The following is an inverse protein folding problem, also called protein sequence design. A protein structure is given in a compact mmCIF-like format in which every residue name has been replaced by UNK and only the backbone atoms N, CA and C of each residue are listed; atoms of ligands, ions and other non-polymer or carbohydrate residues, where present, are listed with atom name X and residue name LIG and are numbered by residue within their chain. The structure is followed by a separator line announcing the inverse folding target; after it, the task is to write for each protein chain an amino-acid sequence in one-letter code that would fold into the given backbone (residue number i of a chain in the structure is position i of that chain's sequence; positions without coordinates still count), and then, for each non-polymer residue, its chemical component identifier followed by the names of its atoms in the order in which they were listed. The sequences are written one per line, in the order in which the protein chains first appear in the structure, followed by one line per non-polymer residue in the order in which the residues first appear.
data_IF_364884627619
#
_entry.id   IF_364884627619
#
_cell.length_a   1.000
_cell.length_b   1.000
_cell.length_c   1.000
_cell.angle_alpha   90.00
_cell.angle_beta   90.00
_cell.angle_gamma   90.00
#
_symmetry.space_group_name_H-M   'P 1'
#
loop_
_entity.id
_entity.type
_entity.pdbx_description
1 polymer ?
#
# COMPACT_ATOMS: atom_id res chain seq x y z
N UNK A 1 67.52 31.30 -92.86
CA UNK A 1 67.05 29.90 -91.89
C UNK A 1 66.76 29.55 -90.71
N UNK A 2 68.18 29.68 -90.15
CA UNK A 2 68.90 29.07 -89.19
C UNK A 2 68.07 29.66 -88.01
N UNK A 3 67.52 30.46 -87.96
CA UNK A 3 67.40 31.61 -86.62
C UNK A 3 65.63 31.32 -86.80
N UNK A 4 64.90 31.13 -88.02
CA UNK A 4 63.53 31.00 -87.78
C UNK A 4 63.48 29.27 -87.06
N UNK A 5 64.04 28.51 -87.45
CA UNK A 5 64.10 27.24 -87.09
C UNK A 5 64.18 26.82 -85.40
N UNK A 6 65.44 27.80 -85.08
CA UNK A 6 65.35 27.81 -83.57
C UNK A 6 63.88 28.17 -82.93
N UNK A 7 63.37 29.30 -83.25
CA UNK A 7 62.07 29.69 -82.78
C UNK A 7 61.02 28.93 -82.72
N UNK A 8 60.90 27.76 -83.64
CA UNK A 8 59.46 27.15 -83.88
C UNK A 8 60.00 25.86 -82.81
N UNK A 9 61.08 25.60 -82.98
CA UNK A 9 61.60 24.38 -81.91
C UNK A 9 61.79 24.80 -80.33
N UNK A 10 62.08 25.78 -79.96
CA UNK A 10 61.89 26.67 -79.04
C UNK A 10 60.12 26.50 -78.50
N UNK A 11 59.34 27.07 -79.42
CA UNK A 11 57.92 27.07 -79.26
C UNK A 11 57.17 26.14 -79.04
N UNK A 12 58.07 24.56 -79.64
CA UNK A 12 57.36 23.58 -79.61
C UNK A 12 57.91 22.59 -78.36
N UNK A 13 59.11 23.50 -77.73
CA UNK A 13 59.09 22.86 -75.84
C UNK A 13 58.39 23.31 -75.23
N UNK A 14 57.88 24.73 -75.38
CA UNK A 14 57.41 25.66 -74.36
C UNK A 14 55.62 24.93 -74.36
N UNK A 15 55.43 24.67 -75.77
CA UNK A 15 53.82 23.80 -75.87
C UNK A 15 53.87 22.45 -75.13
N UNK A 16 55.27 21.49 -75.09
CA UNK A 16 55.50 20.16 -74.43
C UNK A 16 55.09 20.51 -73.22
N UNK A 17 56.26 21.56 -72.57
CA UNK A 17 56.21 21.87 -71.37
C UNK A 17 54.53 21.89 -70.85
N UNK A 18 53.82 22.86 -71.31
CA UNK A 18 52.58 23.34 -70.89
C UNK A 18 51.25 22.10 -70.95
N UNK A 19 51.44 21.53 -71.85
CA UNK A 19 50.36 20.16 -72.43
C UNK A 19 50.62 19.05 -71.25
N UNK A 20 52.24 18.86 -70.92
CA UNK A 20 52.14 17.73 -69.58
C UNK A 20 51.71 18.74 -68.28
N UNK A 21 51.88 19.91 -67.92
CA UNK A 21 51.13 20.33 -66.92
C UNK A 21 49.63 20.79 -66.78
N UNK A 22 49.41 20.73 -68.15
CA UNK A 22 47.79 21.02 -68.11
C UNK A 22 47.36 19.49 -67.50
N UNK A 23 48.07 18.53 -68.15
CA UNK A 23 47.59 16.95 -68.27
C UNK A 23 47.88 16.81 -66.38
N UNK A 24 48.96 17.11 -66.10
CA UNK A 24 48.76 17.04 -64.83
C UNK A 24 48.00 17.50 -63.86
N UNK A 25 47.70 18.58 -63.92
CA UNK A 25 46.39 19.82 -63.38
C UNK A 25 45.00 18.28 -63.91
N UNK A 26 45.18 18.64 -64.98
CA UNK A 26 44.04 17.65 -65.43
C UNK A 26 43.66 16.38 -64.46
N UNK A 27 44.96 15.47 -64.60
CA UNK A 27 44.43 14.22 -63.89
C UNK A 27 44.34 14.11 -62.64
N UNK A 28 44.80 15.55 -61.80
CA UNK A 28 44.92 15.85 -60.05
C UNK A 28 43.42 16.26 -60.65
N UNK A 29 42.51 17.26 -61.09
CA UNK A 29 41.63 17.52 -60.82
C UNK A 29 40.16 16.65 -61.03
N UNK A 30 40.49 15.32 -62.06
CA UNK A 30 39.74 14.63 -62.41
C UNK A 30 40.05 13.28 -60.75
N UNK A 31 40.41 12.96 -59.99
CA UNK A 31 40.60 12.15 -59.44
C UNK A 31 40.09 12.85 -58.16
N UNK A 32 40.01 14.15 -58.15
CA UNK A 32 39.90 15.12 -56.63
C UNK A 32 38.06 14.36 -56.93
N UNK A 33 37.40 15.04 -58.40
CA UNK A 33 36.26 15.22 -58.53
C UNK A 33 35.70 13.27 -58.01
N UNK A 34 36.47 12.48 -59.17
CA UNK A 34 35.79 11.04 -58.77
C UNK A 34 35.87 10.87 -56.87
N UNK A 35 36.59 10.95 -56.04
CA UNK A 35 36.76 11.16 -54.70
C UNK A 35 35.69 11.82 -54.08
N UNK A 36 35.01 12.90 -54.38
CA UNK A 36 34.56 13.54 -54.29
C UNK A 36 32.65 12.90 -54.26
N UNK A 37 32.77 12.74 -55.47
CA UNK A 37 31.66 11.96 -56.65
C UNK A 37 31.46 10.79 -55.18
N UNK A 38 32.38 10.10 -55.08
CA UNK A 38 32.23 8.52 -53.96
C UNK A 38 31.98 9.26 -52.64
N UNK A 39 32.58 10.17 -52.11
CA UNK A 39 32.34 10.73 -51.16
C UNK A 39 30.60 11.29 -51.01
N UNK A 40 30.30 12.05 -52.00
CA UNK A 40 28.82 12.27 -51.88
C UNK A 40 27.26 11.47 -51.65
N UNK A 41 28.48 10.18 -52.80
CA UNK A 41 27.43 8.73 -52.62
C UNK A 41 27.27 8.10 -51.49
N UNK A 42 28.10 8.20 -50.54
CA UNK A 42 28.52 7.22 -49.24
C UNK A 42 27.84 8.50 -48.10
N UNK A 43 27.71 9.51 -48.14
CA UNK A 43 26.75 10.47 -47.22
C UNK A 43 25.07 10.27 -47.74
N UNK A 44 24.95 10.52 -49.29
CA UNK A 44 23.69 9.51 -49.39
C UNK A 44 22.85 8.91 -49.00
N UNK A 45 23.78 7.83 -49.41
CA UNK A 45 22.99 6.71 -48.62
C UNK A 45 23.06 6.68 -47.19
N UNK A 46 23.79 7.51 -46.17
CA UNK A 46 23.77 7.59 -45.20
C UNK A 46 22.76 8.11 -44.37
N UNK A 47 22.46 9.55 -45.35
CA UNK A 47 20.99 10.53 -45.29
C UNK A 47 19.65 9.90 -45.56
N UNK A 48 19.93 8.61 -46.46
CA UNK A 48 18.62 7.78 -46.91
C UNK A 48 18.23 6.59 -45.70
N UNK A 49 19.14 6.12 -45.57
CA UNK A 49 19.17 5.80 -44.20
C UNK A 49 18.47 6.15 -43.34
N UNK A 50 19.30 7.30 -42.33
CA UNK A 50 18.88 7.58 -40.97
C UNK A 50 17.38 8.17 -41.53
N UNK A 51 17.19 8.86 -42.58
CA UNK A 51 15.40 9.03 -42.88
C UNK A 51 14.73 7.94 -43.04
N UNK A 52 15.30 6.93 -43.66
CA UNK A 52 13.82 5.93 -43.15
C UNK A 52 13.85 5.28 -41.74
N UNK A 53 14.84 5.44 -41.11
CA UNK A 53 14.52 5.14 -39.39
C UNK A 53 13.89 5.96 -38.68
N UNK A 54 14.04 7.42 -39.11
CA UNK A 54 13.25 8.43 -38.47
C UNK A 54 12.33 7.88 -38.73
N UNK A 55 11.65 7.76 -40.31
CA UNK A 55 10.37 7.50 -40.67
C UNK A 55 9.99 6.26 -39.95
N UNK A 56 10.47 5.29 -39.61
CA UNK A 56 9.77 4.01 -39.04
C UNK A 56 9.89 4.41 -37.63
N UNK A 57 10.60 4.74 -36.59
CA UNK A 57 10.41 5.65 -35.47
C UNK A 57 9.07 6.39 -35.23
N UNK A 58 8.92 7.65 -36.21
CA UNK A 58 7.26 8.06 -36.19
C UNK A 58 6.46 7.62 -36.39
N UNK A 59 6.55 6.76 -37.30
CA UNK A 59 5.03 5.51 -37.78
C UNK A 59 5.05 4.94 -36.65
N UNK A 60 5.99 4.15 -35.33
CA UNK A 60 5.21 4.06 -34.07
C UNK A 60 4.64 4.98 -33.51
N UNK A 61 5.50 5.72 -33.31
CA UNK A 61 5.20 6.60 -32.09
C UNK A 61 3.19 7.19 -32.80
N UNK A 62 3.20 7.44 -33.76
CA UNK A 62 1.90 7.31 -34.37
C UNK A 62 0.75 6.63 -33.81
N UNK A 63 1.36 5.77 -34.55
CA UNK A 63 0.18 4.32 -34.07
C UNK A 63 0.39 4.46 -32.36
N UNK A 64 1.21 4.32 -31.51
CA UNK A 64 1.06 4.80 -30.10
C UNK A 64 -0.02 5.74 -29.91
N UNK A 65 0.12 6.62 -30.21
CA UNK A 65 -0.23 8.02 -30.20
C UNK A 65 -2.15 8.30 -30.67
N UNK A 66 -2.36 7.59 -31.71
CA UNK A 66 -3.68 7.27 -32.39
C UNK A 66 -4.27 6.37 -31.07
N UNK A 67 -3.68 5.21 -30.95
CA UNK A 67 -4.08 4.31 -30.42
C UNK A 67 -4.64 4.56 -28.60
N UNK A 68 -3.75 4.92 -28.05
CA UNK A 68 -3.89 6.04 -27.26
C UNK A 68 -5.03 7.18 -26.80
N UNK A 69 -5.01 7.60 -28.19
CA UNK A 69 -5.95 8.60 -28.12
C UNK A 69 -7.40 8.28 -28.46
N UNK A 70 -7.46 7.21 -28.91
CA UNK A 70 -8.99 6.27 -28.91
C UNK A 70 -9.33 5.59 -27.63
N UNK A 71 -8.52 5.06 -27.18
CA UNK A 71 -8.68 4.40 -25.63
C UNK A 71 -8.90 5.65 -24.74
N UNK A 72 -8.42 6.54 -25.03
CA UNK A 72 -8.76 7.86 -24.24
C UNK A 72 -10.13 8.85 -24.25
N UNK A 73 -10.73 8.14 -25.90
CA UNK A 73 -12.27 9.03 -26.13
C UNK A 73 -12.95 7.44 -25.47
N UNK A 74 -12.78 6.46 -25.62
CA UNK A 74 -13.47 5.41 -25.21
C UNK A 74 -13.52 5.38 -23.75
N UNK A 75 -12.53 5.86 -22.57
CA UNK A 75 -12.86 6.03 -21.30
C UNK A 75 -13.57 6.74 -21.25
N UNK A 76 -13.78 8.35 -22.31
CA UNK A 76 -14.57 8.79 -21.72
C UNK A 76 -15.61 8.91 -22.39
N UNK A 77 -16.40 8.34 -23.65
CA UNK A 77 -17.63 7.79 -23.56
C UNK A 77 -18.61 6.92 -22.34
N UNK A 78 -17.39 5.86 -22.27
CA UNK A 78 -18.00 5.07 -21.09
C UNK A 78 -18.06 5.73 -19.40
N UNK A 79 -17.19 6.54 -19.31
CA UNK A 79 -17.51 7.62 -18.28
C UNK A 79 -18.75 8.70 -18.32
N UNK A 80 -19.27 8.91 -19.61
CA UNK A 80 -20.34 9.81 -19.90
C UNK A 80 -21.80 8.61 -19.59
N UNK A 81 -21.41 7.51 -20.48
CA UNK A 81 -22.33 6.35 -20.15
C UNK A 81 -23.29 6.28 -18.33
N UNK A 82 -22.32 6.07 -17.69
CA UNK A 82 -21.99 5.97 -16.28
C UNK A 82 -22.47 7.03 -15.80
N UNK A 83 -23.54 7.43 -15.12
CA UNK A 83 -24.51 8.59 -14.32
C UNK A 83 -23.74 8.08 -12.91
N UNK A 84 -23.44 9.65 -12.21
CA UNK A 84 -22.84 10.17 -10.86
C UNK A 84 -21.10 9.39 -11.06
N UNK A 85 -20.62 8.85 -11.60
CA UNK A 85 -19.27 8.30 -11.49
C UNK A 85 -18.22 8.98 -11.09
N UNK A 86 -18.37 10.58 -11.72
CA UNK A 86 -17.05 11.51 -10.85
C UNK A 86 -17.64 11.74 -9.36
N UNK A 87 -18.95 11.57 -9.44
CA UNK A 87 -18.97 12.19 -7.42
C UNK A 87 -18.77 10.76 -6.69
N UNK A 88 -19.47 9.86 -7.13
CA UNK A 88 -18.81 8.56 -6.89
C UNK A 88 -17.05 8.53 -5.99
N UNK A 89 -16.73 8.81 -7.32
CA UNK A 89 -14.80 8.40 -7.53
C UNK A 89 -14.37 9.61 -6.30
N UNK A 90 -15.21 10.67 -6.30
CA UNK A 90 -14.45 11.90 -5.60
C UNK A 90 -14.79 11.23 -4.11
N UNK A 91 -15.88 11.14 -3.94
CA UNK A 91 -16.62 10.57 -2.72
C UNK A 91 -15.11 9.47 -1.99
N UNK A 92 -15.16 8.85 -3.04
CA UNK A 92 -14.71 7.33 -2.36
C UNK A 92 -12.92 7.77 -1.93
N UNK A 93 -12.66 8.59 -2.60
CA UNK A 93 -11.15 9.46 -2.60
C UNK A 93 -11.31 10.02 -0.93
N UNK A 94 -12.31 10.93 -1.00
CA UNK A 94 -12.46 11.44 0.39
C UNK A 94 -12.86 10.55 1.74
N UNK A 95 -12.98 9.26 1.60
CA UNK A 95 -13.64 8.28 2.91
C UNK A 95 -12.18 7.50 2.96
N UNK A 96 -11.31 7.67 1.96
CA UNK A 96 -10.04 6.92 1.63
C UNK A 96 -9.02 7.88 3.07
N UNK A 97 -9.55 9.54 2.42
CA UNK A 97 -8.70 10.19 3.28
C UNK A 97 -9.07 10.72 4.42
N UNK A 98 -10.36 10.66 5.18
CA UNK A 98 -10.70 10.86 6.24
C UNK A 98 -10.41 9.12 6.87
N UNK A 99 -10.71 7.85 6.06
CA UNK A 99 -9.90 6.54 7.23
C UNK A 99 -8.68 6.68 7.39
N UNK A 100 -7.97 7.12 6.53
CA UNK A 100 -6.17 7.57 6.70
C UNK A 100 -6.17 8.28 7.94
N UNK A 101 -6.84 9.57 8.08
CA UNK A 101 -6.81 10.14 9.40
C UNK A 101 -7.42 9.96 10.60
N UNK A 102 -8.39 9.35 10.56
CA UNK A 102 -8.97 8.38 11.81
C UNK A 102 -7.84 7.71 11.98
N UNK A 103 -7.49 6.83 11.69
CA UNK A 103 -6.09 5.68 11.56
C UNK A 103 -4.96 6.20 11.78
N UNK A 104 -4.84 7.25 11.58
CA UNK A 104 -3.37 8.31 12.24
C UNK A 104 -3.70 8.77 13.44
N UNK A 105 -4.73 9.38 13.83
CA UNK A 105 -5.28 9.92 15.29
C UNK A 105 -5.53 9.11 16.31
N UNK A 106 -6.09 7.58 15.76
CA UNK A 106 -6.50 6.57 16.78
C UNK A 106 -4.45 6.01 17.00
N UNK A 107 -3.67 5.98 15.90
CA UNK A 107 -2.29 6.36 16.09
C UNK A 107 -1.26 6.99 17.08
N UNK A 108 -2.05 8.07 17.15
CA UNK A 108 -1.59 9.06 18.02
C UNK A 108 -2.29 9.36 19.21
N UNK A 109 -3.10 8.89 19.77
CA UNK A 109 -4.13 8.71 20.90
C UNK A 109 -3.90 7.47 21.82
N UNK A 110 -3.21 6.38 21.04
CA UNK A 110 -2.55 5.11 21.53
C UNK A 110 -1.11 5.33 21.90
N UNK A 111 -0.55 5.78 21.08
CA UNK A 111 1.18 6.98 21.56
C UNK A 111 1.08 7.33 22.46
N UNK A 112 0.03 8.22 22.68
CA UNK A 112 0.41 8.93 23.88
C UNK A 112 -0.45 8.54 25.07
N UNK A 113 -1.69 7.84 24.55
CA UNK A 113 -1.91 6.96 25.85
C UNK A 113 -0.58 5.43 26.77
N UNK A 114 -0.07 5.58 25.89
CA UNK A 114 1.49 4.52 26.18
C UNK A 114 2.31 5.83 26.80
N UNK A 115 2.62 6.64 26.21
CA UNK A 115 3.66 7.65 26.99
C UNK A 115 3.08 8.00 28.44
N UNK A 116 1.93 8.50 28.45
CA UNK A 116 1.13 8.66 29.51
C UNK A 116 1.51 7.49 30.97
N UNK A 117 1.33 5.88 30.55
CA UNK A 117 1.25 4.89 31.26
C UNK A 117 2.66 4.33 31.47
N UNK A 118 3.59 5.00 30.62
CA UNK A 118 5.12 5.04 30.77
C UNK A 118 6.08 6.09 31.34
N UNK A 119 5.43 7.14 31.87
CA UNK A 119 5.50 8.50 32.34
C UNK A 119 5.30 8.04 33.88
N UNK A 120 4.46 7.22 34.08
CA UNK A 120 4.35 6.68 35.05
C UNK A 120 5.07 6.01 35.98
N UNK A 121 6.21 5.58 35.75
CA UNK A 121 6.93 4.53 35.90
C UNK A 121 8.10 4.74 37.17
N UNK A 122 7.35 5.66 38.04
CA UNK A 122 8.15 5.75 39.50
C UNK A 122 6.72 5.66 40.24
N UNK A 123 6.60 4.70 40.21
CA UNK A 123 5.66 3.63 40.98
C UNK A 123 4.24 3.35 41.14
N UNK A 124 4.05 2.07 41.36
CA UNK A 124 2.73 1.63 41.05
C UNK A 124 1.77 1.63 39.90
N UNK A 125 1.34 0.52 39.19
CA UNK A 125 0.63 -0.08 38.36
C UNK A 125 -0.78 1.08 38.31
N UNK A 126 -1.17 2.10 37.49
CA UNK A 126 -2.67 2.87 37.42
C UNK A 126 -3.04 2.65 35.65
N UNK A 127 -3.74 1.74 35.60
CA UNK A 127 -3.99 1.62 34.36
C UNK A 127 -5.61 2.02 34.25
N UNK A 128 -6.03 3.57 33.83
CA UNK A 128 -7.15 4.04 33.85
C UNK A 128 -8.32 2.70 33.32
N UNK A 129 -8.47 2.62 34.52
CA UNK A 129 -9.83 1.74 33.97
C UNK A 129 -11.38 2.05 34.81
N UNK A 130 -12.35 1.74 34.47
CA UNK A 130 -13.62 2.21 35.51
C UNK A 130 -13.58 1.20 36.59
N UNK A 131 -12.93 1.61 37.18
CA UNK A 131 -13.00 1.05 38.75
C UNK A 131 -14.36 1.05 39.45
N UNK A 132 -15.60 -0.12 38.70
CA UNK A 132 -16.64 -0.18 40.11
C UNK A 132 -16.03 -0.82 41.30
N UNK A 133 -15.48 -0.85 42.35
CA UNK A 133 -14.72 -2.03 43.40
C UNK A 133 -15.87 -2.75 44.06
N UNK A 134 -16.43 -4.02 43.23
CA UNK A 134 -17.09 -5.36 43.94
C UNK A 134 -16.31 -6.30 44.18
N UNK A 135 -16.40 -6.36 45.69
CA UNK A 135 -16.79 -7.63 46.40
C UNK A 135 -16.29 -8.73 45.80
N UNK A 136 -15.70 -9.57 45.68
CA UNK A 136 -15.49 -11.13 44.80
C UNK A 136 -16.00 -12.29 45.90
N UNK A 137 -16.00 -12.08 47.20
CA UNK A 137 -15.95 -13.37 48.38
C UNK A 137 -17.51 -13.51 48.07
N UNK A 138 -17.08 -15.21 48.28
CA UNK A 138 -18.19 -15.85 47.96
C UNK A 138 -19.17 -15.74 46.85
N UNK A 139 -18.57 -15.00 45.97
CA UNK A 139 -19.67 -14.94 44.49
C UNK A 139 -19.16 -15.73 42.98
N UNK A 140 -20.33 -16.33 42.13
CA UNK A 140 -19.48 -16.78 40.96
C UNK A 140 -19.66 -15.80 39.94
N UNK A 141 -18.65 -15.93 39.16
CA UNK A 141 -18.11 -15.12 38.12
C UNK A 141 -17.99 -16.14 36.71
N UNK A 142 -19.27 -15.94 35.85
CA UNK A 142 -18.68 -16.58 34.49
C UNK A 142 -18.46 -16.15 33.63
N UNK A 143 -17.03 -16.46 33.02
CA UNK A 143 -16.26 -16.19 31.81
C UNK A 143 -16.76 -16.65 30.07
N UNK A 144 -17.15 -16.16 29.34
CA UNK A 144 -17.63 -16.54 28.23
C UNK A 144 -16.62 -16.47 27.17
N UNK A 145 -15.98 -16.95 26.33
CA UNK A 145 -14.87 -16.90 25.40
C UNK A 145 -13.90 -18.15 25.46
N UNK A 146 -12.86 -18.23 23.97
CA UNK A 146 -12.31 -19.33 23.54
C UNK A 146 -10.72 -19.02 24.13
N UNK A 147 -10.77 -17.47 24.60
CA UNK A 147 -9.60 -17.18 24.87
C UNK A 147 -8.43 -17.50 26.00
N UNK A 148 -7.56 -18.70 25.73
CA UNK A 148 -7.21 -19.73 26.83
C UNK A 148 -6.51 -18.88 27.92
N UNK A 149 -5.82 -18.08 27.10
CA UNK A 149 -4.39 -17.11 28.14
C UNK A 149 -5.47 -16.08 29.00
N UNK A 150 -6.38 -15.96 28.36
CA UNK A 150 -7.33 -14.62 29.23
C UNK A 150 -8.14 -15.47 29.97
N UNK A 151 -8.81 -16.31 29.74
CA UNK A 151 -9.54 -17.50 30.53
C UNK A 151 -8.73 -17.72 31.82
N UNK A 152 -7.27 -18.61 31.90
CA UNK A 152 -6.39 -18.56 32.66
C UNK A 152 -6.25 -17.41 33.75
N UNK A 153 -5.75 -16.42 33.20
CA UNK A 153 -5.51 -14.68 33.63
C UNK A 153 -6.89 -14.24 34.98
N UNK A 154 -8.02 -14.14 34.07
CA UNK A 154 -9.36 -13.66 34.56
C UNK A 154 -9.53 -14.99 35.74
N UNK A 155 -9.24 -16.17 35.72
CA UNK A 155 -9.43 -17.39 37.01
C UNK A 155 -9.00 -17.31 38.19
N UNK A 156 -7.51 -17.05 37.45
CA UNK A 156 -6.62 -16.86 38.76
C UNK A 156 -6.88 -15.22 39.32
N UNK A 157 -7.08 -14.69 38.67
CA UNK A 157 -7.73 -12.80 39.01
C UNK A 157 -9.19 -13.27 40.53
N UNK A 158 -10.19 -13.85 39.70
CA UNK A 158 -10.94 -13.77 40.59
C UNK A 158 -11.22 -15.34 41.74
N UNK A 159 -10.58 -16.15 42.19
CA UNK A 159 -9.91 -16.78 42.57
C UNK A 159 -8.97 -16.43 43.84
N UNK A 160 -8.21 -15.51 43.44
CA UNK A 160 -7.31 -14.75 44.31
C UNK A 160 -8.43 -13.87 45.44
N UNK A 161 -9.12 -13.06 44.33
CA UNK A 161 -10.29 -12.05 45.36
C UNK A 161 -11.03 -13.05 45.96
N UNK A 162 -11.38 -14.66 46.44
CA UNK A 162 -12.23 -15.21 47.16
C UNK A 162 -13.54 -15.34 46.14
N UNK A 163 -13.50 -15.39 44.87
CA UNK A 163 -14.69 -15.24 44.30
C UNK A 163 -14.38 -16.51 43.27
N UNK A 164 -15.62 -17.71 42.98
CA UNK A 164 -15.76 -18.95 42.14
C UNK A 164 -15.86 -18.77 40.95
N UNK A 165 -14.71 -19.13 39.55
CA UNK A 165 -14.93 -19.11 38.80
C UNK A 165 -15.25 -20.29 38.02
N UNK A 166 -16.28 -19.48 37.16
CA UNK A 166 -16.94 -20.55 35.88
C UNK A 166 -17.14 -20.19 34.32
N UNK A 167 -16.63 -20.88 33.65
CA UNK A 167 -16.32 -20.74 32.39
C UNK A 167 -16.94 -21.62 31.10
N UNK A 168 -17.16 -20.53 30.34
CA UNK A 168 -18.31 -21.34 28.99
C UNK A 168 -17.32 -21.11 27.62
N UNK A 169 -16.80 -21.69 26.68
CA UNK A 169 -16.43 -21.70 25.73
C UNK A 169 -17.50 -20.38 24.59
N UNK A 170 -18.56 -20.93 24.58
CA UNK A 170 -19.11 -19.88 23.91
C UNK A 170 -19.25 -20.38 22.10
N UNK A 171 -19.16 -21.52 21.79
CA UNK A 171 -19.36 -22.30 21.07
C UNK A 171 -21.02 -22.81 20.62
N UNK A 172 -21.30 -23.01 19.17
CA UNK A 172 -22.58 -23.56 19.08
C UNK A 172 -22.71 -25.17 19.15
N UNK A 173 -22.87 -25.90 19.82
CA UNK A 173 -24.23 -26.56 19.71
C UNK A 173 -23.98 -27.92 20.87
N UNK A 174 -25.02 -28.41 21.59
CA UNK A 174 -25.38 -29.43 22.21
C UNK A 174 -25.25 -28.45 23.23
N UNK A 175 -24.42 -27.58 24.34
CA UNK A 175 -24.88 -26.72 25.42
C UNK A 175 -25.17 -26.00 25.70
N UNK A 176 -26.01 -25.61 25.46
CA UNK A 176 -27.28 -24.34 25.23
C UNK A 176 -27.44 -24.36 26.58
N UNK A 177 -27.78 -25.24 27.09
CA UNK A 177 -28.92 -25.75 28.27
C UNK A 177 -27.76 -25.57 29.97
N UNK A 178 -26.61 -25.91 29.16
CA UNK A 178 -25.16 -25.42 30.78
C UNK A 178 -25.02 -24.00 30.24
N UNK A 179 -24.96 -23.40 29.14
CA UNK A 179 -24.56 -22.05 29.02
C UNK A 179 -25.63 -21.47 29.94
N UNK A 180 -27.39 -21.71 29.86
CA UNK A 180 -28.36 -21.31 30.50
C UNK A 180 -27.56 -21.36 32.09
N UNK A 181 -27.67 -22.44 32.79
CA UNK A 181 -27.58 -23.16 33.73
C UNK A 181 -26.38 -22.16 34.38
N UNK A 182 -25.03 -22.30 33.99
CA UNK A 182 -24.19 -21.22 34.23
C UNK A 182 -24.31 -19.28 34.23
N UNK A 183 -25.20 -19.13 33.65
CA UNK A 183 -25.70 -17.77 33.46
C UNK A 183 -26.59 -17.70 34.78
N UNK A 184 -27.81 -18.54 34.96
CA UNK A 184 -28.42 -18.57 36.55
C UNK A 184 -27.58 -18.47 37.07
N UNK A 185 -26.29 -19.67 37.74
CA UNK A 185 -25.71 -19.74 38.95
C UNK A 185 -24.17 -18.51 39.19
N UNK A 186 -24.49 -17.69 37.76
CA UNK A 186 -23.43 -16.62 38.25
C UNK A 186 -23.92 -15.15 39.04
N UNK A 187 -23.31 -14.97 39.54
CA UNK A 187 -23.56 -13.52 40.41
C UNK A 187 -22.92 -12.04 39.40
N UNK A 188 -22.24 -12.63 38.32
CA UNK A 188 -21.72 -11.63 37.48
C UNK A 188 -21.16 -12.36 36.24
N UNK A 189 -21.33 -12.09 35.23
CA UNK A 189 -20.96 -12.56 33.51
C UNK A 189 -19.92 -11.30 33.06
N UNK A 190 -18.64 -12.31 32.24
CA UNK A 190 -17.61 -11.52 31.78
C UNK A 190 -17.63 -12.65 30.58
N UNK A 191 -18.69 -11.56 29.12
CA UNK A 191 -18.64 -11.70 27.70
C UNK A 191 -17.01 -11.30 26.93
N UNK A 192 -16.25 -12.05 26.65
CA UNK A 192 -15.20 -11.50 25.53
C UNK A 192 -16.41 -11.60 24.09
N UNK A 193 -16.59 -10.44 23.59
CA UNK A 193 -16.95 -10.36 22.70
C UNK A 193 -16.53 -10.87 20.91
N UNK A 194 -15.28 -10.74 21.31
CA UNK A 194 -14.41 -11.24 19.64
C UNK A 194 -14.13 -12.83 19.93
N UNK A 195 -14.85 -13.33 20.99
CA UNK A 195 -14.03 -15.05 21.20
C UNK A 195 -15.29 -15.96 21.10
N UNK A 196 -16.39 -15.53 20.74
CA UNK A 196 -18.01 -15.77 21.21
C UNK A 196 -18.50 -16.05 20.39
N UNK A 197 -19.98 -17.18 19.64
CA UNK A 197 -20.27 -17.60 19.03
C UNK A 197 -21.79 -16.19 18.44
N UNK A 198 -22.01 -15.52 17.31
CA UNK A 198 -22.89 -14.92 17.92
C UNK A 198 -24.24 -15.05 18.76
N UNK A 199 -24.58 -16.23 18.78
CA UNK A 199 -25.65 -16.97 19.55
C UNK A 199 -25.50 -16.68 20.82
N UNK A 200 -24.51 -17.05 21.06
CA UNK A 200 -23.59 -17.18 22.82
C UNK A 200 -23.48 -15.65 22.99
N UNK A 201 -23.28 -14.94 22.33
CA UNK A 201 -23.31 -13.38 22.59
C UNK A 201 -24.21 -12.70 22.53
N UNK A 202 -25.85 -13.37 21.87
CA UNK A 202 -26.97 -12.11 22.68
C UNK A 202 -27.90 -13.09 23.30
N UNK A 203 -27.48 -14.31 23.74
CA UNK A 203 -27.89 -14.91 24.89
C UNK A 203 -27.73 -14.15 26.15
N UNK A 204 -26.18 -14.06 26.22
CA UNK A 204 -25.72 -13.66 26.95
C UNK A 204 -26.26 -11.85 27.48
N UNK A 205 -25.94 -11.25 26.53
CA UNK A 205 -26.48 -9.94 26.54
C UNK A 205 -28.19 -9.77 26.98
N UNK A 206 -29.04 -10.88 26.33
CA UNK A 206 -30.17 -10.68 26.63
C UNK A 206 -30.77 -11.44 28.24
N UNK A 207 -29.78 -12.28 28.01
CA UNK A 207 -30.27 -12.84 30.32
C UNK A 207 -29.66 -11.90 30.70
N UNK A 208 -28.72 -11.27 31.00
CA UNK A 208 -28.42 -9.86 31.30
C UNK A 208 -29.61 -8.76 31.65
N UNK A 209 -30.06 -8.64 30.36
CA UNK A 209 -31.06 -7.32 30.12
C UNK A 209 -32.29 -7.65 31.12
N UNK A 210 -32.80 -9.17 30.80
CA UNK A 210 -34.07 -9.43 31.67
C UNK A 210 -33.93 -9.50 33.37
N UNK A 211 -32.74 -9.99 33.53
CA UNK A 211 -32.11 -10.50 34.71
C UNK A 211 -31.76 -9.11 35.72
N UNK A 212 -31.13 -8.13 35.26
CA UNK A 212 -30.34 -7.33 35.95
C UNK A 212 -28.73 -7.61 36.10
N UNK A 213 -28.70 -8.79 35.84
CA UNK A 213 -27.17 -9.62 36.34
C UNK A 213 -26.12 -8.35 35.84
N UNK A 214 -25.05 -8.08 36.38
CA UNK A 214 -23.94 -7.47 36.11
C UNK A 214 -23.40 -8.40 34.67
N UNK A 215 -23.03 -7.50 33.63
CA UNK A 215 -22.81 -8.20 32.63
C UNK A 215 -21.42 -7.44 32.22
N UNK A 216 -20.04 -7.61 32.15
CA UNK A 216 -18.73 -6.68 31.43
C UNK A 216 -18.36 -7.42 29.87
N UNK A 217 -18.38 -6.60 29.12
CA UNK A 217 -18.52 -6.72 27.44
C UNK A 217 -17.39 -6.63 27.37
N UNK A 218 -16.23 -7.55 26.72
CA UNK A 218 -14.80 -7.06 26.25
C UNK A 218 -14.28 -7.76 25.27
N UNK A 219 -13.82 -6.30 24.39
CA UNK A 219 -13.26 -6.78 23.61
C UNK A 219 -11.72 -7.41 23.27
N UNK A 220 -10.97 -7.98 22.44
CA UNK A 220 -9.88 -8.69 22.20
C UNK A 220 -9.25 -8.15 22.34
N UNK A 221 -8.42 -7.17 23.20
CA UNK A 221 -6.85 -6.86 23.42
C UNK A 221 -6.97 -6.20 24.97
N UNK A 222 -8.01 -5.79 25.67
CA UNK A 222 -7.91 -5.50 26.72
C UNK A 222 -7.35 -6.48 28.10
N UNK A 223 -6.43 -6.35 28.96
CA UNK A 223 -6.41 -7.49 29.63
C UNK A 223 -7.23 -7.04 30.82
N UNK A 224 -7.61 -7.81 31.91
CA UNK A 224 -8.33 -8.11 32.54
C UNK A 224 -8.33 -7.71 33.71
N UNK A 225 -8.41 -6.11 34.33
CA UNK A 225 -7.79 -5.82 35.27
C UNK A 225 -8.95 -5.42 36.18
N UNK A 226 -9.52 -5.79 36.41
CA UNK A 226 -10.74 -5.83 37.59
C UNK A 226 -11.08 -6.18 38.78
N UNK A 227 -10.22 -6.87 39.47
CA UNK A 227 -10.05 -7.61 40.75
C UNK A 227 -8.91 -6.72 41.64
N UNK A 228 -9.69 -6.38 42.64
CA UNK A 228 -8.96 -5.11 43.71
C UNK A 228 -9.12 -5.89 45.08
N UNK A 229 -8.40 -7.23 45.90
CA UNK A 229 -8.61 -8.06 46.82
C UNK A 229 -8.14 -6.49 47.87
N UNK A 230 -9.55 -6.54 49.11
CA UNK A 230 -9.63 -5.78 50.30
C UNK A 230 -9.25 -7.15 51.53
N UNK A 231 -7.66 -6.96 51.21
CA UNK A 231 -6.94 -7.61 52.43
C UNK A 231 -7.60 -6.90 53.93
N UNK A 232 -8.96 -7.84 54.67
CA UNK A 232 -9.41 -7.14 55.82
C UNK A 232 -8.36 -7.66 56.65
N UNK A 233 -7.15 -6.79 57.41
CA UNK A 233 -6.54 -6.84 58.37
C UNK A 233 -8.08 -7.36 59.94
N UNK A 234 -8.08 -8.33 60.34
CA UNK A 234 -8.43 -8.08 61.95
C UNK A 234 -7.32 -7.64 62.43
#
# INVERSE_FOLDING_TARGET
MSKSRNNFDNIAREHSVLLNEYGRVQSRCSELVARQVDQIEILQAELTHMRAEMMRLHATVMVRDTALAYAREDLRNLQATILGLPTRVTLARRVESLTQHVQALLRERLGLHVKVQSASTVDGVASVCAEMPMDLREKSVLCVGQDEPATIVAQQAIEKAGGHFLHHDGHDGVDEAALEASLKMADMVICQTGCVSHDAYWRVQDHCKRTGKKCVLVEQTQTLHFVRTRDTII
#
